data_IF_899590157317
#
_entry.id   IF_899590157317
#
_cell.length_a   1.000
_cell.length_b   1.000
_cell.length_c   1.000
_cell.angle_alpha   90.00
_cell.angle_beta   90.00
_cell.angle_gamma   90.00
#
_symmetry.space_group_name_H-M   'P 1'
#
loop_
_entity.id
_entity.type
_entity.pdbx_description
1 polymer ?
#
# COMPACT_ATOMS: atom_id res chain seq x y z
N UNK A 1 -12.18 -7.91 21.98
CA UNK A 1 -10.76 -7.69 21.74
C UNK A 1 -9.76 -8.19 23.00
N UNK A 2 -9.27 -9.04 22.55
CA UNK A 2 -8.12 -9.33 23.48
C UNK A 2 -6.13 -8.95 23.29
N UNK A 3 -5.69 -8.50 24.78
CA UNK A 3 -5.03 -8.01 24.66
C UNK A 3 -3.74 -8.40 23.46
N UNK A 4 -3.83 -9.66 23.28
CA UNK A 4 -2.98 -10.58 21.97
C UNK A 4 -3.38 -10.11 20.41
N UNK A 5 -4.56 -9.60 20.02
CA UNK A 5 -5.23 -9.37 19.01
C UNK A 5 -4.60 -7.86 19.05
N UNK A 6 -4.75 -7.36 20.13
CA UNK A 6 -4.22 -5.91 19.97
C UNK A 6 -3.14 -5.18 19.53
N UNK A 7 -1.95 -6.16 20.34
CA UNK A 7 -0.85 -6.24 19.70
C UNK A 7 -0.54 -6.99 18.40
N UNK A 8 -0.86 -7.62 18.09
CA UNK A 8 -1.03 -8.23 16.74
C UNK A 8 -0.97 -7.14 15.75
N UNK A 9 -2.27 -6.27 15.73
CA UNK A 9 -3.35 -5.25 14.75
C UNK A 9 -2.45 -4.21 15.04
N UNK A 10 -1.56 -3.54 16.18
CA UNK A 10 -0.34 -2.96 16.34
C UNK A 10 1.03 -2.99 15.27
N UNK A 11 1.74 -3.89 15.54
CA UNK A 11 2.60 -4.54 15.20
C UNK A 11 2.34 -4.88 13.49
N UNK A 12 1.24 -5.69 13.07
CA UNK A 12 0.94 -4.96 11.42
C UNK A 12 0.73 -4.03 10.99
N UNK A 13 0.01 -2.82 11.48
CA UNK A 13 0.12 -1.79 11.66
C UNK A 13 0.82 -0.57 11.25
N UNK A 14 1.91 -0.98 12.25
CA UNK A 14 3.55 -0.67 12.08
C UNK A 14 4.44 -0.86 11.29
N UNK A 15 4.17 -2.34 10.42
CA UNK A 15 4.58 -2.85 9.59
C UNK A 15 4.51 -2.18 8.24
N UNK A 16 3.29 -2.58 8.14
CA UNK A 16 2.10 -1.52 6.93
C UNK A 16 3.00 -0.28 6.94
N UNK A 17 2.32 0.84 7.76
CA UNK A 17 3.15 1.83 7.56
C UNK A 17 4.82 2.12 7.15
N UNK A 18 5.48 1.27 8.10
CA UNK A 18 7.02 1.40 7.27
C UNK A 18 7.13 1.25 6.15
N UNK A 19 6.46 -0.23 5.65
CA UNK A 19 6.65 -0.70 4.38
C UNK A 19 5.93 0.52 3.49
N UNK A 20 4.42 1.00 4.06
CA UNK A 20 3.90 1.95 2.46
C UNK A 20 5.02 3.71 2.73
N UNK A 21 6.26 4.02 3.57
CA UNK A 21 6.74 5.08 3.41
C UNK A 21 8.15 4.46 2.30
N UNK A 22 8.42 3.19 2.64
CA UNK A 22 9.47 2.77 2.00
C UNK A 22 8.69 2.48 0.50
N UNK A 23 7.98 2.12 0.12
CA UNK A 23 7.34 2.02 -1.40
C UNK A 23 7.33 3.25 -1.82
N UNK A 24 6.92 4.42 -0.74
CA UNK A 24 6.51 5.90 -1.08
C UNK A 24 7.53 6.28 -1.57
N UNK A 25 8.98 6.22 -0.89
CA UNK A 25 10.45 6.60 -1.29
C UNK A 25 11.18 6.15 -2.13
N UNK A 26 10.89 4.79 -2.47
CA UNK A 26 11.45 4.31 -3.43
C UNK A 26 10.77 4.10 -5.18
N UNK A 27 9.46 4.08 -4.82
CA UNK A 27 8.56 4.70 -5.74
C UNK A 27 8.40 6.12 -6.83
N UNK A 28 9.35 6.93 -5.69
CA UNK A 28 9.02 8.30 -6.18
C UNK A 28 10.39 8.64 -7.26
N UNK A 29 11.41 7.64 -7.58
CA UNK A 29 12.01 7.37 -8.38
C UNK A 29 11.81 7.33 -9.82
N UNK A 30 10.09 6.77 -10.08
CA UNK A 30 9.63 7.79 -11.04
C UNK A 30 9.26 8.70 -11.95
N UNK A 31 9.78 10.17 -11.10
CA UNK A 31 9.95 11.53 -11.26
C UNK A 31 11.03 11.17 -12.09
N UNK A 32 12.29 10.65 -11.97
CA UNK A 32 13.57 10.83 -12.27
C UNK A 32 13.28 9.51 -13.68
N UNK A 33 12.61 8.78 -13.89
CA UNK A 33 11.99 8.04 -14.64
C UNK A 33 10.69 8.17 -16.48
N UNK A 34 11.39 9.37 -16.58
CA UNK A 34 10.03 9.49 -17.92
C UNK A 34 9.83 8.18 -18.64
N UNK A 35 10.68 7.00 -19.14
CA UNK A 35 10.44 6.38 -20.22
C UNK A 35 9.42 5.43 -19.41
N UNK A 36 9.36 5.94 -18.13
CA UNK A 36 8.48 4.31 -17.44
C UNK A 36 7.45 5.32 -16.89
N UNK A 37 7.19 6.50 -17.45
CA UNK A 37 5.73 7.14 -17.41
C UNK A 37 4.35 6.61 -18.22
N UNK A 38 4.27 6.54 -19.10
CA UNK A 38 3.67 5.76 -19.95
C UNK A 38 2.79 4.29 -19.29
N UNK A 39 4.04 3.21 -18.70
CA UNK A 39 3.99 2.39 -17.54
C UNK A 39 3.74 2.16 -16.28
N UNK A 40 3.73 2.94 -15.54
CA UNK A 40 4.18 3.39 -14.02
C UNK A 40 2.81 4.34 -13.86
N UNK A 41 3.03 5.35 -14.08
CA UNK A 41 1.89 6.46 -14.04
C UNK A 41 0.56 6.05 -14.42
N UNK A 42 0.10 4.93 -14.51
CA UNK A 42 -1.34 4.60 -14.57
C UNK A 42 -2.58 5.11 -14.26
N UNK A 43 -2.60 5.74 -13.23
CA UNK A 43 -3.41 6.29 -12.05
C UNK A 43 -3.66 8.29 -12.81
N UNK A 44 -2.14 8.36 -13.14
CA UNK A 44 -2.33 9.91 -14.05
C UNK A 44 -2.97 9.83 -15.38
N UNK A 45 -2.08 8.93 -15.95
CA UNK A 45 -2.69 8.49 -17.13
C UNK A 45 -4.16 8.11 -17.49
N UNK A 46 -4.68 8.12 -16.52
CA UNK A 46 -6.27 7.15 -16.50
C UNK A 46 -6.66 8.78 -16.39
N UNK A 47 -6.84 9.69 -15.75
CA UNK A 47 -7.15 10.55 -15.03
C UNK A 47 -6.86 12.35 -15.20
N UNK A 48 -5.68 12.67 -15.69
CA UNK A 48 -5.29 13.60 -16.56
C UNK A 48 -4.49 13.40 -17.99
N UNK A 49 -4.59 11.88 -18.53
CA UNK A 49 -3.89 11.98 -19.77
C UNK A 49 -2.69 11.28 -19.58
N UNK A 50 -1.89 11.84 -20.77
CA UNK A 50 -0.44 11.75 -20.85
C UNK A 50 0.29 12.40 -19.98
N UNK A 51 1.27 12.27 -19.15
CA UNK A 51 2.61 13.13 -18.31
C UNK A 51 3.16 13.79 -19.00
N UNK A 52 2.96 14.96 -19.06
CA UNK A 52 3.69 16.01 -20.10
C UNK A 52 5.06 16.23 -18.72
N UNK A 53 4.72 16.52 -17.48
CA UNK A 53 5.31 17.06 -16.32
C UNK A 53 5.33 16.28 -14.77
N UNK A 54 6.87 16.15 -14.15
CA UNK A 54 6.62 15.33 -13.21
C UNK A 54 5.51 15.64 -12.07
N UNK A 55 5.62 16.68 -12.15
CA UNK A 55 4.88 17.32 -11.08
C UNK A 55 3.26 16.82 -11.16
N UNK A 56 2.48 16.82 -12.21
CA UNK A 56 1.12 15.92 -12.83
C UNK A 56 1.55 14.95 -12.08
N UNK A 57 2.14 13.72 -11.76
CA UNK A 57 2.34 12.40 -11.47
C UNK A 57 1.66 12.11 -9.85
N UNK A 58 0.57 11.42 -10.22
CA UNK A 58 -0.01 11.11 -8.63
C UNK A 58 0.60 10.26 -7.69
N UNK A 59 0.63 10.30 -6.49
CA UNK A 59 1.56 9.94 -5.46
C UNK A 59 1.19 7.91 -5.22
N UNK A 60 -0.15 7.85 -5.72
CA UNK A 60 -0.23 6.31 -5.96
C UNK A 60 0.32 5.81 -7.22
N UNK A 61 1.16 6.64 -8.15
CA UNK A 61 1.54 5.49 -9.23
C UNK A 61 3.01 5.64 -8.81
N UNK A 62 3.59 6.08 -7.62
CA UNK A 62 5.07 5.56 -7.06
C UNK A 62 4.83 4.62 -6.76
N UNK A 63 3.26 4.18 -5.64
CA UNK A 63 3.15 2.36 -5.20
C UNK A 63 3.24 1.47 -7.26
N UNK A 64 2.63 1.84 -7.83
CA UNK A 64 2.86 0.90 -8.98
C UNK A 64 4.26 1.05 -9.49
N UNK A 65 5.18 2.04 -9.54
CA UNK A 65 6.62 1.61 -9.77
C UNK A 65 7.61 1.23 -8.98
N UNK A 66 7.16 1.04 -7.51
CA UNK A 66 7.79 0.52 -6.08
C UNK A 66 7.37 -0.97 -6.82
N UNK A 67 6.08 -1.24 -6.97
CA UNK A 67 6.03 -2.58 -7.19
C UNK A 67 5.78 -3.64 -8.20
N UNK A 68 6.95 -2.71 -9.47
CA UNK A 68 7.58 -3.25 -10.62
C UNK A 68 9.06 -3.50 -10.51
N UNK A 69 9.54 -2.22 -9.64
CA UNK A 69 11.19 -2.07 -9.64
C UNK A 69 11.96 -2.69 -8.40
N UNK A 70 11.09 -2.43 -6.99
CA UNK A 70 11.14 -2.98 -5.70
C UNK A 70 10.07 -4.16 -4.94
N UNK A 71 9.57 -5.12 -5.06
CA UNK A 71 8.60 -5.07 -5.46
C UNK A 71 8.29 -6.13 -3.92
N UNK A 72 9.67 -6.23 -2.69
CA UNK A 72 9.56 -6.81 -1.81
C UNK A 72 9.31 -6.02 -0.62
N UNK A 73 9.40 -4.70 -0.67
CA UNK A 73 8.76 -4.00 0.41
C UNK A 73 6.85 -3.57 0.26
N UNK A 74 6.82 -4.02 -1.32
CA UNK A 74 5.26 -3.78 -1.65
C UNK A 74 4.63 -5.23 -1.11
N UNK A 75 5.16 -6.37 -1.06
CA UNK A 75 4.60 -7.42 -1.25
C UNK A 75 4.61 -7.57 0.70
N UNK A 76 5.12 -7.26 1.36
CA UNK A 76 5.07 -6.82 2.71
C UNK A 76 3.64 -5.66 3.45
N UNK A 77 4.04 -5.11 2.22
CA UNK A 77 3.03 -4.00 2.86
C UNK A 77 1.27 -4.74 2.18
N UNK A 78 1.58 -5.47 1.50
CA UNK A 78 0.06 -6.35 1.06
C UNK A 78 -0.05 -6.84 2.12
N UNK A 79 1.00 -7.92 2.40
CA UNK A 79 0.75 -9.25 3.41
C UNK A 79 0.37 -8.34 4.96
N UNK A 80 0.89 -7.36 4.91
CA UNK A 80 0.56 -7.02 6.59
C UNK A 80 -0.69 -6.24 6.54
N UNK A 81 -1.59 -5.62 5.51
CA UNK A 81 -2.82 -5.00 5.16
C UNK A 81 -3.88 -6.12 4.86
N UNK A 82 -3.46 -7.43 4.25
CA UNK A 82 -4.19 -8.42 4.09
C UNK A 82 -4.70 -8.79 5.48
N UNK A 83 -3.50 -9.35 6.47
CA UNK A 83 -3.46 -9.90 7.83
C UNK A 83 -4.25 -9.02 8.88
N UNK A 84 -4.20 -7.33 8.53
CA UNK A 84 -5.00 -6.60 9.34
C UNK A 84 -6.51 -6.60 9.39
N UNK A 85 -6.61 -6.72 8.07
CA UNK A 85 -8.25 -7.39 7.52
C UNK A 85 -8.78 -7.85 7.94
N UNK A 86 -8.36 -9.27 7.37
CA UNK A 86 -8.81 -10.70 7.88
C UNK A 86 -8.54 -10.80 9.69
N UNK A 87 -7.89 -10.21 10.47
CA UNK A 87 -7.82 -10.01 11.82
C UNK A 87 -8.68 -9.23 12.02
N UNK A 88 -9.46 -8.05 11.70
CA UNK A 88 -10.44 -7.39 11.73
C UNK A 88 -11.57 -7.97 11.97
N UNK A 89 -12.17 -8.49 10.26
CA UNK A 89 -13.37 -9.59 10.62
C UNK A 89 -13.55 -10.59 11.37
N UNK A 90 -12.44 -11.08 11.92
CA UNK A 90 -12.22 -12.40 12.44
C UNK A 90 -12.94 -11.46 14.12
N UNK A 91 -12.37 -10.69 14.51
CA UNK A 91 -13.01 -9.97 15.82
C UNK A 91 -14.17 -9.48 15.16
N UNK A 92 -14.67 -9.19 14.61
CA UNK A 92 -16.37 -8.49 14.55
C UNK A 92 -17.17 -10.05 14.52
N UNK A 93 -16.82 -11.12 13.70
CA UNK A 93 -17.71 -12.00 13.56
C UNK A 93 -17.70 -12.63 14.79
N UNK A 94 -16.85 -12.68 15.33
CA UNK A 94 -16.61 -13.46 17.11
C UNK A 94 -17.69 -12.84 18.01
N UNK A 95 -17.22 -11.48 17.80
CA UNK A 95 -17.99 -10.58 18.91
C UNK A 95 -19.73 -10.86 18.41
N UNK A 96 -19.92 -11.10 17.07
CA UNK A 96 -21.46 -11.48 16.46
C UNK A 96 -22.02 -12.32 17.28
N UNK A 97 -21.24 -13.28 17.22
CA UNK A 97 -21.48 -14.94 17.45
C UNK A 97 -21.73 -15.15 19.16
N UNK A 98 -20.96 -14.04 19.97
CA UNK A 98 -20.78 -14.02 21.36
C UNK A 98 -22.43 -13.55 22.18
N UNK A 99 -23.28 -12.80 20.75
CA UNK A 99 -23.88 -11.80 21.06
C UNK A 99 -25.82 -12.57 21.20
N UNK A 100 -25.66 -13.79 20.34
CA UNK A 100 -26.73 -14.50 20.03
C UNK A 100 -26.27 -16.12 21.30
#
# INVERSE_FOLDING_TARGET
MTINQMVQLGSSCMLFITSALINWYQGSNLIDDPDEWKYSAKFTNYFKGSVSNYEDIYQIDFFIYAAKFYPTAFIVMLISLLYMLILTLYILFKRKDTAI
#
